data_IF_763730152210
#
_entry.id   IF_763730152210
#
_cell.length_a   1.000
_cell.length_b   1.000
_cell.length_c   1.000
_cell.angle_alpha   90.00
_cell.angle_beta   90.00
_cell.angle_gamma   90.00
#
_symmetry.space_group_name_H-M   'P 1'
#
loop_
_entity.id
_entity.type
_entity.pdbx_description
1 polymer ?
#
# COMPACT_ATOMS: atom_id res chain seq x y z
N UNK A 1 35.57 20.41 -17.79
CA UNK A 1 36.71 19.39 -17.04
C UNK A 1 35.68 18.43 -16.66
N UNK A 2 35.99 16.87 -17.03
CA UNK A 2 35.05 16.03 -16.95
C UNK A 2 35.44 15.11 -15.70
N UNK A 3 35.36 15.08 -14.50
CA UNK A 3 36.10 14.53 -13.35
C UNK A 3 35.38 12.82 -13.31
N UNK A 4 36.20 11.91 -13.83
CA UNK A 4 35.93 10.23 -14.02
C UNK A 4 35.69 9.62 -12.64
N UNK A 5 34.98 9.12 -12.37
CA UNK A 5 34.65 7.98 -11.19
C UNK A 5 35.31 6.53 -11.87
N UNK A 6 36.14 6.22 -10.91
CA UNK A 6 36.96 4.73 -11.14
C UNK A 6 36.22 3.74 -10.33
N UNK A 7 36.18 3.07 -10.98
CA UNK A 7 35.84 1.25 -10.26
C UNK A 7 36.53 0.77 -10.15
N UNK A 8 37.37 0.31 -9.28
CA UNK A 8 38.75 -0.51 -9.12
C UNK A 8 37.66 -1.97 -8.79
N UNK A 9 37.95 -3.08 -9.26
CA UNK A 9 38.16 -4.96 -9.10
C UNK A 9 39.40 -5.08 -8.70
N UNK A 10 39.37 -5.29 -7.69
CA UNK A 10 40.86 -6.07 -7.49
C UNK A 10 40.83 -7.54 -7.68
N UNK A 11 42.12 -8.18 -8.38
CA UNK A 11 41.85 -9.58 -8.90
C UNK A 11 43.41 -10.01 -7.93
N UNK A 12 42.85 -10.96 -6.49
CA UNK A 12 44.38 -11.82 -6.17
C UNK A 12 43.37 -12.85 -6.17
N UNK A 13 44.44 -13.81 -6.77
CA UNK A 13 45.19 -14.80 -5.90
C UNK A 13 46.40 -15.38 -6.76
N UNK A 14 47.33 -15.81 -6.82
CA UNK A 14 48.86 -16.24 -6.75
C UNK A 14 48.69 -17.83 -6.35
N UNK A 15 49.44 -18.34 -7.28
CA UNK A 15 50.53 -19.22 -6.95
C UNK A 15 51.16 -20.46 -8.12
N UNK A 16 52.57 -20.16 -8.40
CA UNK A 16 53.44 -21.78 -9.37
C UNK A 16 53.42 -22.61 -8.58
N UNK A 17 53.88 -23.24 -9.21
CA UNK A 17 55.56 -23.92 -9.38
C UNK A 17 55.76 -25.13 -10.67
N UNK A 18 56.52 -25.36 -11.14
CA UNK A 18 56.89 -25.87 -12.82
C UNK A 18 56.87 -27.37 -13.00
N UNK A 19 56.29 -28.06 -14.35
CA UNK A 19 57.55 -28.41 -15.10
C UNK A 19 57.25 -28.99 -16.32
N UNK A 20 58.02 -29.07 -17.09
CA UNK A 20 57.60 -30.31 -18.62
C UNK A 20 56.93 -29.14 -19.67
N UNK A 21 57.65 -29.42 -20.71
CA UNK A 21 57.08 -28.55 -21.87
C UNK A 21 56.26 -29.42 -22.71
N UNK A 22 54.69 -28.72 -23.08
CA UNK A 22 53.88 -28.84 -24.06
C UNK A 22 53.35 -27.60 -24.17
N UNK A 23 53.66 -26.76 -25.48
CA UNK A 23 53.55 -25.81 -25.99
C UNK A 23 51.70 -25.39 -25.77
N UNK A 24 50.96 -25.13 -25.29
CA UNK A 24 49.50 -24.77 -25.96
C UNK A 24 49.09 -23.87 -26.92
N UNK A 25 48.47 -24.08 -27.54
CA UNK A 25 48.38 -23.08 -28.52
C UNK A 25 47.26 -21.59 -28.10
N UNK A 26 47.91 -21.06 -29.13
CA UNK A 26 47.39 -19.76 -28.69
C UNK A 26 45.95 -19.33 -28.12
N UNK A 27 46.06 -18.99 -27.54
CA UNK A 27 45.13 -18.21 -27.34
C UNK A 27 44.19 -17.13 -27.60
N UNK A 28 43.24 -16.93 -28.16
CA UNK A 28 42.74 -16.00 -28.65
C UNK A 28 42.49 -14.81 -27.62
N UNK A 29 43.08 -13.41 -27.96
CA UNK A 29 42.81 -12.32 -27.17
C UNK A 29 41.61 -11.98 -26.87
N UNK A 30 41.10 -11.35 -25.26
CA UNK A 30 39.67 -11.10 -25.05
C UNK A 30 38.96 -10.17 -26.03
N UNK A 31 38.37 -10.61 -26.17
CA UNK A 31 37.62 -9.71 -26.81
C UNK A 31 36.87 -8.77 -26.14
N UNK A 32 37.20 -7.63 -26.40
CA UNK A 32 36.51 -6.56 -25.65
C UNK A 32 34.83 -6.43 -25.58
N UNK A 33 34.23 -7.30 -24.75
CA UNK A 33 33.11 -6.82 -24.35
C UNK A 33 32.28 -5.33 -24.30
N UNK A 34 32.29 -4.42 -25.27
CA UNK A 34 31.47 -3.39 -25.14
C UNK A 34 30.39 -3.30 -24.94
N UNK A 35 29.85 -3.51 -23.52
CA UNK A 35 28.50 -3.62 -22.98
C UNK A 35 27.95 -2.27 -23.51
N UNK A 36 27.12 -2.02 -24.45
CA UNK A 36 26.34 -1.25 -25.07
C UNK A 36 25.37 -0.95 -23.93
N UNK A 37 25.85 0.62 -23.43
CA UNK A 37 24.75 1.09 -22.48
C UNK A 37 23.70 1.60 -23.20
N UNK A 38 23.09 1.30 -24.44
CA UNK A 38 22.21 1.80 -25.06
C UNK A 38 21.03 0.66 -25.08
N UNK A 39 21.67 -0.57 -24.81
CA UNK A 39 21.05 -2.00 -25.31
C UNK A 39 20.51 -2.11 -23.69
N UNK A 40 20.93 -2.17 -22.54
CA UNK A 40 20.42 -1.96 -21.26
C UNK A 40 19.66 -0.85 -20.85
N UNK A 41 19.93 0.33 -21.81
CA UNK A 41 18.67 1.33 -21.53
C UNK A 41 17.12 1.00 -22.40
N UNK A 42 17.29 0.34 -23.25
CA UNK A 42 15.76 -0.19 -24.21
C UNK A 42 15.50 -1.50 -23.21
N UNK A 43 16.01 -1.93 -22.62
CA UNK A 43 15.74 -3.36 -21.73
C UNK A 43 14.88 -2.31 -20.47
N UNK A 44 15.07 -1.46 -19.65
CA UNK A 44 14.43 -0.73 -18.59
C UNK A 44 12.94 0.06 -18.96
N UNK A 45 12.43 0.00 -19.72
CA UNK A 45 11.17 0.84 -20.10
C UNK A 45 10.40 0.05 -19.14
N UNK A 46 9.77 1.55 -19.01
CA UNK A 46 8.48 1.07 -18.07
C UNK A 46 7.47 2.03 -18.70
N UNK A 47 7.03 1.81 -19.12
CA UNK A 47 5.65 2.63 -20.04
C UNK A 47 4.42 3.06 -19.47
N UNK A 48 3.99 2.70 -18.46
CA UNK A 48 3.16 3.73 -17.53
C UNK A 48 3.48 3.67 -16.36
N UNK A 49 5.01 3.85 -16.18
CA UNK A 49 5.43 4.75 -14.87
C UNK A 49 5.62 4.28 -13.57
N UNK A 50 4.82 2.97 -13.47
CA UNK A 50 4.81 2.22 -11.99
C UNK A 50 6.54 2.10 -11.18
N UNK A 51 7.58 2.41 -12.38
CA UNK A 51 8.91 1.90 -11.65
C UNK A 51 9.62 0.64 -11.52
N UNK A 52 8.00 -0.10 -12.59
CA UNK A 52 8.97 -1.54 -12.77
C UNK A 52 8.90 -1.81 -14.29
N UNK A 53 10.01 -1.76 -14.52
CA UNK A 53 10.78 -2.23 -15.57
C UNK A 53 9.28 -3.15 -16.76
N UNK A 54 8.61 -2.96 -17.84
CA UNK A 54 8.42 -3.63 -18.70
C UNK A 54 8.49 -4.99 -18.96
N UNK A 55 10.37 -5.43 -19.13
CA UNK A 55 10.56 -6.53 -19.46
C UNK A 55 10.61 -7.56 -17.98
N UNK A 56 10.38 -6.74 -16.72
CA UNK A 56 10.17 -8.12 -15.72
C UNK A 56 8.77 -7.65 -15.89
N UNK A 57 7.85 -7.21 -15.79
CA UNK A 57 6.12 -7.38 -15.65
C UNK A 57 5.62 -8.59 -16.83
N UNK A 58 6.33 -8.64 -18.10
CA UNK A 58 6.45 -9.46 -18.94
C UNK A 58 6.67 -11.09 -18.88
N UNK A 59 8.48 -11.11 -18.03
CA UNK A 59 8.61 -12.22 -18.11
C UNK A 59 9.03 -12.82 -16.86
N UNK A 60 8.79 -11.81 -15.89
CA UNK A 60 9.21 -11.69 -14.18
C UNK A 60 10.60 -11.46 -14.35
N UNK A 61 11.23 -11.58 -12.76
CA UNK A 61 12.30 -11.02 -12.54
C UNK A 61 13.28 -11.98 -11.43
N UNK A 62 14.39 -12.02 -11.26
CA UNK A 62 15.44 -12.53 -10.11
C UNK A 62 15.93 -11.61 -9.73
N UNK A 63 15.89 -11.34 -8.52
CA UNK A 63 16.34 -10.50 -7.36
C UNK A 63 17.86 -10.93 -6.60
N UNK A 64 18.65 -9.62 -6.43
CA UNK A 64 20.10 -10.30 -6.29
C UNK A 64 20.15 -11.12 -5.02
N UNK A 65 19.49 -11.65 -4.26
CA UNK A 65 19.19 -12.71 -3.17
C UNK A 65 19.13 -14.06 -3.57
N UNK A 66 18.51 -14.08 -5.25
CA UNK A 66 18.03 -15.33 -6.29
C UNK A 66 16.65 -15.41 -6.16
N UNK A 67 15.66 -14.41 -5.35
CA UNK A 67 14.17 -14.38 -5.32
C UNK A 67 13.71 -14.49 -6.59
N UNK A 68 13.12 -15.65 -7.27
CA UNK A 68 12.41 -15.37 -8.38
C UNK A 68 10.61 -14.45 -8.19
N UNK A 69 10.13 -13.90 -8.72
CA UNK A 69 9.13 -13.03 -8.77
C UNK A 69 9.03 -13.08 -10.10
N UNK A 70 7.40 -13.76 -10.26
CA UNK A 70 6.55 -13.85 -11.31
C UNK A 70 5.36 -12.98 -11.53
N UNK A 71 5.71 -12.22 -11.90
CA UNK A 71 5.01 -10.78 -12.08
C UNK A 71 4.02 -11.08 -13.15
N UNK A 72 4.40 -11.44 -14.52
CA UNK A 72 3.15 -12.31 -15.13
C UNK A 72 2.13 -12.49 -14.51
N UNK A 73 2.44 -13.54 -14.01
CA UNK A 73 1.65 -14.94 -13.45
C UNK A 73 1.05 -13.95 -12.01
N UNK A 74 1.50 -12.44 -11.52
CA UNK A 74 0.75 -11.98 -10.33
C UNK A 74 -0.01 -11.10 -10.77
N UNK A 75 0.00 -11.09 -12.40
CA UNK A 75 -1.06 -9.80 -12.71
C UNK A 75 -0.82 -8.75 -12.93
N UNK A 76 0.77 -8.24 -13.09
CA UNK A 76 1.45 -7.09 -13.64
C UNK A 76 1.27 -6.91 -15.18
N UNK A 77 0.87 -5.55 -15.27
CA UNK A 77 0.37 -4.74 -16.69
C UNK A 77 1.41 -4.33 -16.90
N UNK A 78 2.00 -4.00 -18.24
CA UNK A 78 3.42 -3.19 -18.88
C UNK A 78 2.41 -2.29 -19.13
N UNK A 79 1.09 -1.80 -19.25
CA UNK A 79 0.00 -0.75 -19.83
C UNK A 79 -0.58 0.00 -18.59
N UNK A 80 -0.79 -0.34 -17.21
CA UNK A 80 -1.17 -0.53 -16.32
C UNK A 80 -0.11 -0.45 -14.91
N UNK A 81 -0.34 0.78 -14.60
CA UNK A 81 0.65 0.70 -13.31
C UNK A 81 0.19 -0.40 -12.23
N UNK A 82 0.79 -0.97 -11.79
CA UNK A 82 0.81 -1.87 -10.61
C UNK A 82 1.30 -1.41 -9.15
N UNK A 83 0.77 -1.55 -7.75
CA UNK A 83 1.19 -1.14 -6.90
C UNK A 83 0.87 -2.25 -5.69
N UNK A 84 2.15 -2.98 -5.65
CA UNK A 84 2.45 -4.01 -4.85
C UNK A 84 2.19 -3.71 -3.00
N UNK A 85 1.37 -4.15 -2.94
CA UNK A 85 1.68 -3.62 -0.73
C UNK A 85 1.09 -5.20 0.00
N UNK A 86 2.15 -5.37 0.64
CA UNK A 86 1.82 -6.11 1.55
C UNK A 86 1.64 -5.58 3.10
N UNK A 87 0.71 -6.33 3.56
CA UNK A 87 0.55 -5.80 5.17
C UNK A 87 0.22 -6.66 5.81
N UNK A 88 1.24 -6.51 7.22
CA UNK A 88 1.51 -7.10 8.57
C UNK A 88 0.82 -6.16 9.54
N UNK A 89 0.33 -7.23 10.57
CA UNK A 89 -0.23 -6.64 11.82
C UNK A 89 0.71 -7.50 13.03
N UNK A 90 -0.10 -7.46 14.07
CA UNK A 90 0.23 -7.35 15.51
C UNK A 90 -0.67 -8.78 15.62
N UNK A 91 0.14 -9.83 16.25
CA UNK A 91 -1.07 -10.15 17.38
C UNK A 91 -1.92 -9.60 18.25
N UNK A 92 -2.79 -10.00 18.78
CA UNK A 92 -3.38 -9.49 20.08
C UNK A 92 -2.45 -9.61 21.06
N UNK A 93 -2.30 -8.37 22.23
CA UNK A 93 -1.63 -8.60 23.61
C UNK A 93 -1.73 -10.21 24.08
N UNK A 94 -3.93 -9.92 24.27
CA UNK A 94 -4.29 -11.39 25.09
C UNK A 94 -3.71 -12.65 24.42
N UNK A 95 -3.40 -12.63 22.97
CA UNK A 95 -2.38 -13.98 22.48
C UNK A 95 -1.39 -13.80 22.85
N UNK A 96 -0.78 -12.79 22.65
CA UNK A 96 1.03 -12.94 23.27
C UNK A 96 0.90 -13.26 24.33
N UNK A 97 0.04 -13.06 25.64
CA UNK A 97 -0.18 -13.91 26.86
C UNK A 97 -0.09 -15.28 26.74
N UNK A 98 -1.13 -15.66 25.79
CA UNK A 98 -1.42 -17.09 25.70
C UNK A 98 -2.69 -17.47 26.86
N UNK A 99 -3.19 -16.23 26.55
CA UNK A 99 -4.85 -16.17 27.21
C UNK A 99 -5.60 -16.96 26.96
N UNK A 100 -5.65 -17.43 25.04
CA UNK A 100 -6.46 -18.45 24.95
C UNK A 100 -6.38 -19.77 24.58
N UNK A 101 -5.06 -19.99 25.33
CA UNK A 101 -5.00 -21.50 25.64
C UNK A 101 -4.56 -21.92 27.58
N UNK A 102 -4.08 -20.85 28.58
CA UNK A 102 -4.22 -20.98 29.96
C UNK A 102 -4.51 -19.76 30.51
N UNK A 103 -5.68 -18.82 30.73
CA UNK A 103 -5.85 -18.20 31.70
C UNK A 103 -4.73 -17.81 33.00
N UNK A 104 -4.16 -16.63 32.30
CA UNK A 104 -3.33 -16.03 33.86
C UNK A 104 -3.96 -14.75 34.26
N UNK A 105 -3.62 -14.30 35.18
CA UNK A 105 -3.52 -13.11 35.93
C UNK A 105 -3.74 -11.70 34.97
N UNK A 106 -2.55 -11.64 34.50
CA UNK A 106 -1.92 -11.08 33.52
C UNK A 106 -3.01 -10.88 32.08
N UNK A 107 -3.85 -12.05 31.86
CA UNK A 107 -4.97 -12.05 31.16
C UNK A 107 -5.83 -10.90 31.01
N UNK A 108 -6.33 -10.12 32.80
CA UNK A 108 -7.46 -9.51 33.14
C UNK A 108 -7.16 -8.57 32.99
N UNK A 109 -5.89 -7.76 32.37
CA UNK A 109 -5.55 -6.43 31.86
C UNK A 109 -5.08 -6.56 30.74
N UNK A 110 -4.76 -7.43 29.72
CA UNK A 110 -4.47 -7.40 28.02
C UNK A 110 -5.72 -7.12 27.20
N UNK A 111 -4.81 -6.17 26.50
CA UNK A 111 -5.65 -5.66 25.68
C UNK A 111 -6.08 -6.75 24.46
N UNK A 112 -7.71 -7.00 24.02
CA UNK A 112 -7.96 -7.75 23.54
C UNK A 112 -8.15 -7.53 21.70
N UNK A 113 -7.55 -6.31 21.53
CA UNK A 113 -7.98 -5.96 20.69
C UNK A 113 -7.22 -6.50 19.06
N UNK A 114 -8.26 -7.14 18.16
CA UNK A 114 -7.44 -7.15 17.25
C UNK A 114 -6.71 -6.25 16.18
N UNK A 115 -5.21 -6.29 15.25
CA UNK A 115 -5.10 -5.66 14.58
C UNK A 115 -5.29 -5.72 13.04
N UNK A 116 -5.78 -7.30 12.87
CA UNK A 116 -6.20 -7.34 11.47
C UNK A 116 -7.28 -6.77 10.92
N UNK A 117 -6.72 -6.95 9.26
CA UNK A 117 -7.78 -5.56 8.77
C UNK A 117 -9.09 -6.68 7.84
N UNK A 118 -10.48 -6.43 7.53
CA UNK A 118 -11.23 -6.82 7.51
C UNK A 118 -11.19 -7.27 5.72
N UNK A 119 -11.00 -8.52 4.87
CA UNK A 119 -10.97 -8.37 3.55
C UNK A 119 -12.14 -7.76 2.84
N UNK A 120 -13.23 -7.30 3.57
CA UNK A 120 -13.88 -6.59 2.75
C UNK A 120 -13.46 -4.93 2.14
N UNK A 121 -12.71 -4.63 2.96
CA UNK A 121 -11.91 -3.43 3.27
C UNK A 121 -10.99 -2.92 2.55
N UNK A 122 -10.06 -4.54 2.51
CA UNK A 122 -9.13 -4.30 1.72
C UNK A 122 -9.61 -4.39 0.02
N UNK A 123 -10.47 -5.25 -0.50
CA UNK A 123 -11.36 -5.45 -1.53
C UNK A 123 -11.68 -3.74 -2.34
N UNK A 124 -12.45 -2.97 -1.41
CA UNK A 124 -12.62 -1.37 -1.15
C UNK A 124 -11.72 -0.65 -1.68
N UNK A 125 -10.41 -1.39 -0.98
CA UNK A 125 -9.33 -0.46 -1.55
C UNK A 125 -8.79 -0.80 -2.77
N UNK A 126 -8.46 -2.09 -3.07
CA UNK A 126 -8.59 -2.75 -4.67
C UNK A 126 -9.17 -1.81 -5.86
N UNK A 127 -10.71 -1.72 -5.06
CA UNK A 127 -11.61 -1.61 -6.21
C UNK A 127 -11.58 0.40 -6.17
N UNK A 128 -11.24 0.86 -5.56
CA UNK A 128 -10.80 2.25 -5.47
C UNK A 128 -9.57 2.79 -6.34
N UNK A 129 -8.42 1.67 -6.05
CA UNK A 129 -7.15 2.14 -7.16
C UNK A 129 -7.97 1.52 -8.27
N UNK A 130 -8.62 0.57 -8.57
CA UNK A 130 -8.97 0.18 -10.07
C UNK A 130 -9.72 0.55 -10.88
N UNK A 131 -10.93 1.74 -10.13
CA UNK A 131 -11.52 3.07 -10.43
C UNK A 131 -10.92 4.29 -10.84
N UNK A 132 -9.68 4.10 -10.63
CA UNK A 132 -8.63 5.04 -11.13
C UNK A 132 -7.23 4.75 -11.94
N UNK A 133 -7.25 3.67 -12.50
CA UNK A 133 -6.85 2.81 -13.64
C UNK A 133 -5.47 2.36 -12.84
N UNK A 134 -5.25 1.90 -11.54
CA UNK A 134 -3.99 1.55 -11.35
C UNK A 134 -4.53 0.04 -10.74
N UNK A 135 -3.71 -1.04 -10.88
CA UNK A 135 -3.52 -2.06 -10.11
C UNK A 135 -3.28 -2.31 -8.36
N UNK A 136 -4.01 -2.37 -7.52
CA UNK A 136 -3.47 -2.64 -6.39
C UNK A 136 -3.17 -3.81 -6.23
N UNK A 137 -2.05 -5.08 -5.69
CA UNK A 137 -1.72 -6.40 -5.32
C UNK A 137 -1.73 -6.26 -4.21
N UNK A 138 -2.26 -6.63 -3.20
CA UNK A 138 -2.48 -6.84 -1.78
C UNK A 138 -2.07 -8.75 -1.42
N UNK A 139 -0.78 -8.16 -0.59
CA UNK A 139 -0.84 -9.43 0.18
C UNK A 139 -1.14 -9.22 1.65
N UNK A 140 -1.99 -9.96 2.46
CA UNK A 140 -2.65 -9.97 4.33
C UNK A 140 -2.61 -11.04 4.37
N UNK A 141 -1.81 -12.02 4.01
CA UNK A 141 -1.84 -13.45 4.39
C UNK A 141 -3.21 -13.87 4.51
N UNK A 142 -3.81 -15.22 4.74
CA UNK A 142 -4.85 -15.91 4.97
C UNK A 142 -5.79 -14.92 4.57
N UNK A 143 -5.97 -13.44 5.36
CA UNK A 143 -6.90 -12.92 5.28
C UNK A 143 -7.20 -12.15 3.82
N UNK A 144 -7.09 -11.82 3.14
CA UNK A 144 -6.78 -11.39 2.12
C UNK A 144 -5.74 -11.31 0.95
N UNK A 145 -5.79 -11.95 -0.03
CA UNK A 145 -4.57 -12.02 -1.27
C UNK A 145 -5.33 -12.15 -2.37
N UNK A 146 -5.02 -11.15 -3.32
CA UNK A 146 -5.41 -10.80 -4.25
C UNK A 146 -4.21 -11.58 -5.47
N UNK A 147 -3.51 -11.45 -5.45
CA UNK A 147 -2.12 -11.95 -6.04
C UNK A 147 -2.14 -13.47 -6.24
N UNK A 148 -2.41 -13.80 -7.85
CA UNK A 148 -2.27 -15.11 -7.92
C UNK A 148 -1.29 -15.61 -8.28
N UNK A 149 -0.86 -16.96 -7.84
CA UNK A 149 -0.15 -17.69 -7.56
C UNK A 149 1.21 -17.50 -6.50
N UNK A 150 0.94 -16.26 -5.70
CA UNK A 150 2.03 -16.03 -4.90
C UNK A 150 1.97 -16.59 -3.78
N UNK A 151 2.93 -17.04 -3.02
CA UNK A 151 2.98 -17.39 -1.45
C UNK A 151 2.53 -15.94 -0.44
N UNK A 152 1.86 -16.15 0.28
CA UNK A 152 1.80 -14.91 0.98
C UNK A 152 2.50 -14.85 2.70
N UNK A 153 2.84 -13.69 2.42
CA UNK A 153 3.92 -13.41 3.62
C UNK A 153 3.25 -11.98 4.71
N UNK A 154 2.42 -11.48 4.11
CA UNK A 154 1.74 -10.82 4.77
C UNK A 154 0.87 -11.67 6.11
N UNK A 155 0.08 -10.97 6.89
CA UNK A 155 -0.83 -10.75 7.64
C UNK A 155 -0.41 -10.38 9.08
N UNK A 156 -1.18 -11.80 10.44
CA UNK A 156 -0.67 -11.80 11.29
C UNK A 156 0.73 -12.36 12.06
N UNK A 157 1.66 -11.74 11.19
CA UNK A 157 2.86 -11.68 11.72
C UNK A 157 4.16 -11.43 12.82
N UNK A 158 3.42 -10.53 13.45
CA UNK A 158 3.98 -9.82 14.22
C UNK A 158 3.69 -10.18 16.05
N UNK A 159 4.46 -10.25 16.59
CA UNK A 159 3.90 -10.34 18.27
C UNK A 159 3.52 -8.78 18.71
N UNK A 160 2.69 -9.11 19.68
CA UNK A 160 1.98 -7.71 19.72
C UNK A 160 3.15 -6.63 21.22
N UNK A 161 3.50 -5.19 20.33
CA UNK A 161 4.43 -4.18 21.28
C UNK A 161 3.37 -2.99 21.13
N UNK A 162 3.33 -2.86 22.66
CA UNK A 162 2.51 -1.65 22.75
C UNK A 162 2.41 -0.49 22.35
N UNK A 163 4.22 0.30 22.60
CA UNK A 163 4.81 1.48 21.37
C UNK A 163 5.47 0.81 20.46
N UNK A 164 5.47 0.69 19.13
CA UNK A 164 6.06 0.00 18.43
C UNK A 164 7.01 0.91 18.14
N UNK A 165 7.52 2.01 17.96
CA UNK A 165 8.78 2.80 17.83
C UNK A 165 9.60 3.36 19.09
N UNK A 166 9.06 2.26 20.22
CA UNK A 166 9.56 2.58 21.60
C UNK A 166 11.84 2.33 21.75
N UNK A 167 12.35 3.80 21.47
CA UNK A 167 13.66 3.59 22.05
C UNK A 167 14.07 3.78 20.19
N UNK A 168 13.38 3.89 19.43
CA UNK A 168 13.39 4.07 17.66
C UNK A 168 13.01 5.52 17.30
N UNK A 169 13.74 6.26 16.25
CA UNK A 169 13.53 7.05 15.42
C UNK A 169 12.15 6.49 14.21
N UNK A 170 11.12 7.10 14.20
CA UNK A 170 9.86 6.14 13.57
C UNK A 170 10.75 6.04 11.66
N UNK A 171 11.21 7.16 11.14
CA UNK A 171 11.94 6.86 9.93
C UNK A 171 12.97 6.13 9.84
N UNK A 172 13.70 5.60 11.10
CA UNK A 172 15.18 4.37 10.94
C UNK A 172 13.65 2.91 11.48
N UNK A 173 13.05 3.01 12.22
CA UNK A 173 12.31 2.02 12.14
C UNK A 173 10.96 1.56 11.27
N UNK A 174 10.90 2.54 10.15
CA UNK A 174 10.60 2.15 9.02
C UNK A 174 10.79 1.83 7.79
N UNK A 175 12.71 2.07 8.11
CA UNK A 175 13.39 1.77 6.79
C UNK A 175 14.29 0.59 7.10
N UNK A 176 13.67 0.35 9.09
CA UNK A 176 14.18 -1.62 9.25
C UNK A 176 13.07 -2.07 8.80
N UNK A 177 11.87 -1.58 8.44
CA UNK A 177 10.69 -2.58 8.19
C UNK A 177 10.68 -3.32 7.19
N UNK A 178 11.21 -2.18 5.84
CA UNK A 178 11.58 -2.72 4.47
C UNK A 178 12.82 -3.84 4.47
N UNK A 179 13.88 -3.49 5.16
CA UNK A 179 14.52 -4.57 5.00
C UNK A 179 14.86 -5.75 5.34
N UNK A 180 13.75 -5.73 7.00
CA UNK A 180 13.80 -6.47 7.79
C UNK A 180 12.29 -7.95 7.52
N UNK A 181 11.05 -6.79 6.88
CA UNK A 181 10.17 -7.74 6.22
C UNK A 181 9.80 -8.01 4.45
N UNK A 182 10.57 -7.36 3.86
CA UNK A 182 10.50 -6.99 2.43
C UNK A 182 12.00 -8.27 2.04
N UNK A 183 13.02 -7.78 2.36
CA UNK A 183 14.41 -7.81 1.81
C UNK A 183 14.64 -7.23 0.29
N UNK A 184 14.68 -8.12 -0.21
CA UNK A 184 15.13 -7.54 -1.85
C UNK A 184 13.70 -7.24 -2.33
N UNK A 185 12.61 -8.33 -1.71
CA UNK A 185 10.87 -7.38 -2.45
C UNK A 185 10.97 -6.18 -2.38
N UNK A 186 11.71 -5.70 -1.90
CA UNK A 186 11.74 -3.49 -1.59
C UNK A 186 11.45 -3.22 -2.89
N UNK A 187 12.25 -3.95 -4.24
CA UNK A 187 12.43 -3.59 -5.34
C UNK A 187 11.22 -3.45 -5.81
N UNK A 188 9.65 -4.31 -5.50
CA UNK A 188 8.49 -4.69 -5.94
C UNK A 188 7.32 -3.66 -5.10
N UNK A 189 7.83 -4.63 -3.74
CA UNK A 189 6.45 -4.71 -2.55
C UNK A 189 6.88 -2.63 -1.62
N UNK A 190 5.70 -2.34 -1.11
CA UNK A 190 5.45 -2.00 -0.22
C UNK A 190 4.86 -2.34 0.99
N UNK A 191 5.32 -1.25 2.22
CA UNK A 191 5.10 -2.33 3.40
C UNK A 191 4.36 -1.67 4.57
N UNK A 192 2.99 -1.95 4.75
CA UNK A 192 1.97 -1.20 5.83
C UNK A 192 2.32 -2.42 6.76
N UNK A 193 2.81 -1.59 8.10
CA UNK A 193 2.34 -2.75 9.27
C UNK A 193 1.48 -2.04 10.05
N UNK A 194 0.55 -2.65 10.75
CA UNK A 194 -0.79 -2.07 11.81
C UNK A 194 -0.04 -2.49 13.23
N UNK A 195 -0.16 -1.62 14.69
CA UNK A 195 -0.31 -2.37 15.63
C UNK A 195 -0.94 -0.75 16.57
N UNK A 196 -0.46 -1.53 17.89
CA UNK A 196 -1.01 -0.31 18.77
C UNK A 196 -1.10 1.21 18.68
N UNK A 197 -0.02 1.79 19.36
CA UNK A 197 0.21 2.93 19.51
C UNK A 197 1.93 3.19 18.81
N UNK A 198 1.91 4.39 18.82
CA UNK A 198 3.48 5.10 18.17
C UNK A 198 4.21 5.36 19.01
N UNK A 199 3.77 5.51 20.37
CA UNK A 199 4.85 5.95 21.67
C UNK A 199 3.08 6.45 22.49
N UNK A 200 3.87 6.27 23.95
CA UNK A 200 3.57 6.02 25.04
C UNK A 200 2.47 7.62 25.28
N UNK A 201 3.01 8.71 24.56
CA UNK A 201 1.96 10.00 24.77
C UNK A 201 1.43 10.12 23.06
N UNK A 202 1.42 9.70 22.16
CA UNK A 202 1.54 9.53 20.87
C UNK A 202 -0.01 8.90 19.96
N UNK A 203 -0.79 9.83 19.60
CA UNK A 203 -2.16 8.93 19.44
C UNK A 203 -2.16 9.55 18.14
N UNK A 204 -1.43 9.49 17.56
CA UNK A 204 -1.21 9.98 15.86
C UNK A 204 -1.90 8.27 15.42
N UNK A 205 -2.76 8.71 14.16
CA UNK A 205 -3.26 7.41 13.61
C UNK A 205 -2.19 6.64 12.96
N UNK A 206 -0.97 7.00 12.71
CA UNK A 206 -0.01 6.51 11.79
C UNK A 206 1.04 7.43 11.90
N UNK A 207 2.12 6.81 11.13
CA UNK A 207 3.10 7.35 10.58
C UNK A 207 3.99 6.72 9.65
N UNK A 208 4.43 7.74 8.24
CA UNK A 208 4.78 6.93 7.12
C UNK A 208 5.73 7.72 6.00
N UNK A 209 6.70 7.28 5.58
CA UNK A 209 7.95 7.74 4.57
C UNK A 209 7.36 8.22 3.48
N UNK A 210 7.31 9.35 3.13
CA UNK A 210 7.24 10.28 2.08
C UNK A 210 7.68 9.75 0.58
N UNK A 211 6.95 9.61 0.17
CA UNK A 211 7.54 9.03 -1.46
C UNK A 211 9.23 8.12 -1.58
N UNK A 212 8.95 6.99 0.12
CA UNK A 212 9.63 5.97 -0.33
C UNK A 212 8.35 4.55 0.10
N UNK A 213 8.06 3.59 0.43
CA UNK A 213 7.99 2.17 0.19
C UNK A 213 7.44 1.57 2.05
N UNK A 214 7.40 2.45 2.97
CA UNK A 214 7.10 1.60 4.41
C UNK A 214 6.00 2.60 5.14
N UNK A 215 5.36 2.33 5.52
CA UNK A 215 4.25 3.20 7.00
C UNK A 215 3.60 2.01 7.85
N UNK A 216 3.14 2.80 9.08
CA UNK A 216 2.87 2.15 10.21
C UNK A 216 1.63 2.67 10.32
N UNK A 217 0.36 1.83 10.71
CA UNK A 217 -0.97 2.47 11.22
C UNK A 217 -1.28 2.13 12.40
N UNK A 218 -1.20 3.06 13.64
CA UNK A 218 -1.56 2.63 14.91
C UNK A 218 -2.89 2.67 15.20
N UNK A 219 -3.43 1.68 15.54
CA UNK A 219 -4.72 1.42 15.48
C UNK A 219 -4.93 0.97 16.94
N UNK A 220 -4.70 2.07 18.01
CA UNK A 220 -5.18 2.27 19.51
C UNK A 220 -6.11 2.88 19.59
N UNK A 221 -6.79 2.75 20.99
CA UNK A 221 -8.30 2.67 21.68
C UNK A 221 -8.96 3.69 20.89
N UNK A 222 -8.20 4.57 20.36
CA UNK A 222 -9.49 5.43 19.66
C UNK A 222 -10.06 5.33 18.24
N UNK A 223 -9.19 4.04 17.69
CA UNK A 223 -9.48 3.57 16.50
C UNK A 223 -10.43 2.79 16.28
N UNK A 224 -12.09 3.11 16.36
CA UNK A 224 -13.20 2.68 16.75
C UNK A 224 -14.29 1.91 15.82
N UNK A 225 -13.54 1.94 14.64
CA UNK A 225 -14.10 1.68 13.27
C UNK A 225 -13.58 0.51 12.40
N UNK A 226 -13.68 -0.20 11.46
CA UNK A 226 -12.97 -0.75 10.68
C UNK A 226 -13.36 0.45 9.50
N UNK A 227 -14.19 1.50 9.29
CA UNK A 227 -14.22 2.49 8.29
C UNK A 227 -12.74 3.21 8.67
N UNK A 228 -12.50 3.52 10.00
CA UNK A 228 -11.46 4.48 10.28
C UNK A 228 -10.44 3.86 10.27
N UNK A 229 -10.26 2.01 10.59
CA UNK A 229 -8.45 1.60 10.14
C UNK A 229 -8.36 1.94 8.45
N UNK A 230 -9.30 1.33 7.30
CA UNK A 230 -9.35 1.37 6.10
C UNK A 230 -9.22 2.77 5.78
N UNK A 231 -9.31 3.83 6.03
CA UNK A 231 -9.37 4.81 5.35
C UNK A 231 -8.05 5.60 5.91
N UNK A 232 -7.24 4.87 6.93
CA UNK A 232 -6.11 5.28 7.80
C UNK A 232 -5.10 4.56 6.97
N UNK A 233 -5.57 3.12 6.98
CA UNK A 233 -4.32 2.42 5.85
C UNK A 233 -4.01 3.62 4.67
N UNK A 234 -5.38 3.82 4.13
CA UNK A 234 -5.32 4.34 2.71
C UNK A 234 -4.63 6.38 2.89
N UNK A 235 -4.84 6.49 4.05
CA UNK A 235 -3.92 7.99 4.52
C UNK A 235 -2.32 7.64 4.46
N UNK A 236 -1.85 6.58 5.00
CA UNK A 236 -1.29 6.30 5.51
C UNK A 236 -0.03 5.58 3.81
N UNK A 237 -1.19 4.87 2.87
CA UNK A 237 -0.65 4.47 1.98
C UNK A 237 -0.14 5.89 0.73
N UNK A 238 -0.93 6.78 1.07
CA UNK A 238 -0.99 7.80 0.26
C UNK A 238 0.25 9.00 0.72
N UNK A 239 1.10 8.71 1.74
CA UNK A 239 2.23 9.47 1.97
C UNK A 239 3.10 8.34 0.94
N UNK A 240 3.46 7.15 1.42
CA UNK A 240 4.29 6.63 0.63
C UNK A 240 4.23 6.58 -1.14
N UNK A 241 3.22 7.06 -1.66
CA UNK A 241 2.80 7.96 -3.14
C UNK A 241 2.74 9.65 -3.18
N UNK A 242 3.75 9.78 -2.18
CA UNK A 242 4.30 11.29 -2.39
C UNK A 242 2.95 11.68 -2.20
N UNK A 243 1.92 12.15 -1.42
CA UNK A 243 0.93 12.77 -0.67
C UNK A 243 1.26 13.53 0.94
N UNK A 244 1.25 14.46 1.02
CA UNK A 244 1.09 15.32 2.18
C UNK A 244 -0.49 16.01 2.60
N UNK A 245 -0.37 16.21 4.00
CA UNK A 245 -1.99 16.66 4.68
C UNK A 245 -2.74 17.90 3.94
N UNK A 246 -1.79 18.58 2.78
CA UNK A 246 -2.11 19.58 1.92
C UNK A 246 -2.24 19.14 0.65
N UNK A 247 -1.87 18.08 0.34
CA UNK A 247 -1.70 17.67 -1.11
C UNK A 247 -0.37 16.99 -1.68
N UNK A 248 0.00 17.10 -3.04
CA UNK A 248 1.66 16.45 -3.42
C UNK A 248 2.55 17.02 -2.42
N UNK A 249 3.53 15.98 -2.59
CA UNK A 249 4.82 16.67 -1.60
C UNK A 249 5.63 18.10 -2.69
N UNK A 250 5.57 17.32 -3.97
CA UNK A 250 6.11 18.29 -4.88
C UNK A 250 5.83 19.44 -4.93
N UNK A 251 4.42 19.62 -4.17
CA UNK A 251 4.09 21.38 -4.56
C UNK A 251 3.98 21.91 -3.31
N UNK A 252 3.98 21.33 -2.13
CA UNK A 252 3.97 21.55 -0.61
C UNK A 252 5.00 21.93 0.47
N UNK A 253 5.83 20.88 -0.22
CA UNK A 253 6.89 20.59 1.17
C UNK A 253 7.31 22.10 1.59
N UNK A 254 7.65 23.02 1.39
CA UNK A 254 7.36 24.47 1.56
C UNK A 254 7.13 24.69 2.67
N UNK A 255 5.60 24.47 2.67
CA UNK A 255 4.39 25.11 3.32
C UNK A 255 4.02 24.02 4.50
N UNK A 256 5.28 22.63 4.76
CA UNK A 256 4.69 21.72 5.72
C UNK A 256 4.65 22.09 6.96
N UNK A 257 3.95 21.89 7.97
CA UNK A 257 3.57 21.66 9.22
C UNK A 257 2.88 23.60 9.36
N UNK A 258 2.94 24.02 8.25
CA UNK A 258 1.58 25.34 8.77
C UNK A 258 0.19 25.16 8.83
N UNK A 259 -0.33 25.86 9.78
CA UNK A 259 -1.55 25.58 9.37
C UNK A 259 -2.42 27.31 8.73
N UNK A 260 -3.13 25.85 7.38
CA UNK A 260 -3.49 27.07 6.62
C UNK A 260 -4.82 26.31 6.47
N UNK A 261 -5.81 27.06 5.59
CA UNK A 261 -7.43 26.47 5.68
C UNK A 261 -7.28 25.68 4.28
N UNK A 262 -7.21 24.36 4.37
CA UNK A 262 -7.71 23.25 3.59
C UNK A 262 -8.92 22.39 3.41
N UNK A 263 -10.01 23.53 4.01
CA UNK A 263 -11.01 22.81 4.42
C UNK A 263 -12.05 22.66 2.36
N UNK A 264 -11.33 22.96 1.40
CA UNK A 264 -11.75 22.84 0.19
C UNK A 264 -10.81 21.32 -0.54
N UNK A 265 -9.88 20.90 0.51
CA UNK A 265 -9.05 19.89 0.02
C UNK A 265 -9.83 18.02 0.59
N UNK A 266 -10.64 18.10 0.06
CA UNK A 266 -11.40 16.76 0.05
C UNK A 266 -10.74 15.46 -0.61
N UNK A 267 -10.07 14.94 0.66
CA UNK A 267 -8.93 13.88 0.40
C UNK A 267 -8.98 13.00 1.76
N UNK A 268 -8.95 11.66 1.53
CA UNK A 268 -8.73 11.50 2.95
C UNK A 268 -7.21 11.60 3.95
N UNK A 269 -6.06 12.39 3.11
CA UNK A 269 -4.91 13.11 3.33
C UNK A 269 -5.26 13.99 4.19
N UNK A 270 -5.92 14.92 4.17
CA UNK A 270 -6.71 15.76 5.37
C UNK A 270 -7.72 15.27 6.05
N UNK A 271 -6.68 15.88 7.80
CA UNK A 271 -7.71 15.51 8.81
C UNK A 271 -8.79 15.61 8.93
N UNK A 272 -9.40 16.79 8.64
CA UNK A 272 -10.80 17.04 8.50
C UNK A 272 -11.72 15.62 7.93
N UNK A 273 -11.09 15.29 6.98
CA UNK A 273 -11.55 14.38 6.59
C UNK A 273 -11.37 12.93 6.78
N UNK A 274 -10.44 12.29 7.11
CA UNK A 274 -9.38 11.22 6.97
C UNK A 274 -10.53 10.23 7.83
N UNK A 275 -11.51 10.08 8.63
CA UNK A 275 -12.35 9.26 8.93
C UNK A 275 -13.47 9.03 8.70
N UNK A 276 -14.06 9.78 7.76
CA UNK A 276 -15.31 10.11 7.29
C UNK A 276 -15.23 10.22 5.20
N UNK A 277 -14.18 10.30 4.98
CA UNK A 277 -13.94 10.32 3.30
C UNK A 277 -13.19 9.28 2.93
N UNK A 278 -13.45 8.23 2.16
CA UNK A 278 -12.34 6.94 1.76
C UNK A 278 -12.13 7.36 0.63
N UNK A 279 -11.43 7.96 -0.59
CA UNK A 279 -10.96 8.36 -1.14
C UNK A 279 -9.38 9.65 -1.21
N UNK A 280 -8.85 9.94 -2.46
CA UNK A 280 -8.24 11.13 -2.24
C UNK A 280 -9.03 12.05 -3.51
N UNK A 281 -8.13 13.34 -4.07
CA UNK A 281 -8.88 14.61 -3.77
C UNK A 281 -9.22 14.35 -5.45
N UNK A 282 -10.29 13.95 -5.91
CA UNK A 282 -10.41 14.24 -7.24
C UNK A 282 -10.10 15.41 -8.51
N UNK A 283 -10.07 17.03 -7.59
CA UNK A 283 -9.59 17.58 -7.98
C UNK A 283 -8.68 18.66 -7.62
N UNK A 284 -8.00 19.89 -8.47
CA UNK A 284 -7.56 20.73 -7.56
C UNK A 284 -7.87 21.39 -6.84
N UNK A 285 -7.46 22.47 -6.08
CA UNK A 285 -7.75 23.33 -4.78
C UNK A 285 -6.71 24.32 -5.14
N UNK A 286 -7.33 25.69 -4.83
CA UNK A 286 -6.34 26.72 -4.44
C UNK A 286 -6.42 26.83 -2.99
N UNK A 287 -4.86 27.17 -2.90
CA UNK A 287 -4.54 27.35 -1.44
C UNK A 287 -3.51 28.46 -0.94
N UNK A 288 -4.43 29.47 -0.42
CA UNK A 288 -3.99 30.58 0.51
C UNK A 288 -3.03 30.48 1.22
N UNK A 289 -1.49 31.12 1.15
CA UNK A 289 -0.38 30.19 1.70
C UNK A 289 0.30 31.80 1.86
N UNK A 290 1.61 31.91 2.67
CA UNK A 290 1.81 33.23 3.11
C UNK A 290 3.11 33.51 1.61
N UNK A 291 3.09 32.91 0.75
CA UNK A 291 3.85 33.09 -0.35
C UNK A 291 3.02 33.47 -1.64
N UNK A 292 1.48 33.27 -1.58
CA UNK A 292 0.66 33.83 -2.33
C UNK A 292 -0.45 32.27 -2.63
N UNK A 293 -1.40 32.71 -3.42
CA UNK A 293 -2.35 31.57 -3.76
C UNK A 293 -1.85 30.65 -4.64
N UNK A 294 -1.74 29.15 -4.31
CA UNK A 294 -1.03 27.90 -4.97
C UNK A 294 -1.86 27.38 -5.65
N UNK A 295 -1.99 26.55 -6.74
CA UNK A 295 -2.81 25.60 -7.20
C UNK A 295 -2.22 24.26 -6.85
N UNK A 296 -3.31 23.24 -6.32
CA UNK A 296 -2.75 21.98 -5.48
C UNK A 296 -3.82 21.07 -6.56
N UNK A 297 -2.61 20.10 -7.29
CA UNK A 297 -3.40 19.70 -8.10
C UNK A 297 -4.31 18.45 -7.59
N UNK A 298 -4.78 17.19 -8.24
CA UNK A 298 -5.65 16.49 -7.76
C UNK A 298 -4.51 15.52 -7.10
N UNK A 299 -4.99 14.82 -6.24
CA UNK A 299 -4.19 13.56 -5.65
C UNK A 299 -4.08 12.43 -6.50
N UNK A 300 -4.99 12.16 -6.89
CA UNK A 300 -4.55 10.83 -8.08
C UNK A 300 -4.20 11.12 -9.64
N UNK A 301 -3.59 12.95 -10.15
CA UNK A 301 -3.25 12.75 -10.85
C UNK A 301 -1.39 13.52 -10.30
N UNK A 302 -1.57 13.04 -9.11
CA UNK A 302 0.30 13.93 -8.58
C UNK A 302 0.56 12.54 -7.82
N UNK A 303 -0.19 11.27 -7.94
CA UNK A 303 0.90 9.83 -6.75
C UNK A 303 2.03 10.15 -7.37
N UNK A 304 2.92 9.52 -6.67
CA UNK A 304 4.48 9.08 -6.92
C UNK A 304 4.30 7.85 -6.52
N UNK A 305 4.22 6.94 -8.09
CA UNK A 305 3.80 5.40 -7.61
C UNK A 305 5.42 5.09 -7.66
N UNK A 306 5.99 5.35 -8.80
CA UNK A 306 7.40 5.31 -8.57
C UNK A 306 8.56 5.62 -7.66
N UNK A 307 8.29 5.38 -6.51
CA UNK A 307 9.03 5.07 -5.45
C UNK A 307 10.71 4.96 -5.63
N UNK A 308 11.53 5.68 -5.25
CA UNK A 308 13.28 5.53 -5.58
C UNK A 308 13.93 4.21 -6.07
N UNK A 309 13.25 3.03 -4.77
CA UNK A 309 13.31 1.62 -4.91
C UNK A 309 13.00 0.99 -5.67
N UNK A 310 11.64 1.14 -6.06
CA UNK A 310 11.06 0.08 -7.09
C UNK A 310 11.41 0.00 -8.59
N UNK A 311 11.82 -1.02 -8.96
CA UNK A 311 12.93 -1.64 -10.50
C UNK A 311 14.50 -0.80 -9.90
N UNK A 312 15.52 -0.89 -9.09
CA UNK A 312 16.27 -0.41 -8.54
C UNK A 312 17.09 -1.18 -8.79
N UNK A 313 17.12 -2.67 -8.38
CA UNK A 313 18.23 -3.69 -8.40
C UNK A 313 17.46 -4.99 -8.87
N UNK A 314 17.46 -5.71 -9.89
CA UNK A 314 17.17 -6.69 -10.25
C UNK A 314 18.24 -7.45 -11.35
N UNK A 315 18.37 -8.71 -11.77
CA UNK A 315 19.21 -9.52 -12.92
C UNK A 315 17.98 -9.82 -13.49
N UNK A 316 17.68 -8.89 -14.61
CA UNK A 316 16.83 -9.86 -16.10
C UNK A 316 17.26 -10.71 -16.42
N UNK A 317 16.20 -12.22 -16.08
CA UNK A 317 16.35 -13.28 -16.22
C UNK A 317 15.35 -14.42 -15.80
N UNK A 318 14.23 -14.46 -15.53
CA UNK A 318 13.84 -15.53 -15.30
C UNK A 318 13.17 -16.44 -16.50
N UNK A 319 13.85 -17.36 -16.78
CA UNK A 319 13.50 -18.50 -17.75
C UNK A 319 11.90 -18.47 -17.73
N UNK A 320 11.56 -18.22 -18.71
CA UNK A 320 10.59 -18.73 -19.68
C UNK A 320 9.97 -20.32 -19.67
N UNK A 321 9.00 -20.20 -18.64
CA UNK A 321 8.62 -22.02 -18.46
C UNK A 321 7.40 -21.91 -19.75
N UNK A 322 8.32 -22.13 -20.90
CA UNK A 322 7.65 -22.58 -21.97
C UNK A 322 8.32 -24.11 -21.84
N UNK A 323 7.49 -25.53 -21.64
CA UNK A 323 8.04 -26.64 -22.17
C UNK A 323 7.43 -27.85 -20.77
N UNK A 324 5.51 -28.07 -21.00
CA UNK A 324 5.19 -29.38 -20.81
C UNK A 324 3.98 -28.91 -21.27
N UNK A 325 3.57 -29.02 -22.61
CA UNK A 325 2.74 -29.45 -23.92
C UNK A 325 3.12 -30.28 -24.32
N UNK A 326 3.21 -31.45 -24.32
CA UNK A 326 3.41 -32.45 -25.45
C UNK A 326 2.48 -32.45 -26.49
N UNK A 327 2.49 -31.42 -27.49
CA UNK A 327 1.67 -31.75 -28.28
C UNK A 327 2.25 -32.51 -29.46
N UNK A 328 0.83 -33.51 -29.79
CA UNK A 328 1.12 -34.81 -30.30
C UNK A 328 0.91 -33.73 -32.27
N UNK A 329 1.68 -34.42 -33.17
CA UNK A 329 1.52 -33.38 -34.51
C UNK A 329 -0.09 -33.93 -34.98
N UNK A 330 0.08 -32.72 -36.22
CA UNK A 330 -1.33 -32.62 -36.57
C UNK A 330 -1.99 -34.25 -37.19
N UNK A 331 -3.02 -34.43 -37.33
CA UNK A 331 -3.32 -35.22 -37.77
C UNK A 331 -4.32 -34.66 -38.90
N UNK A 332 -4.70 -35.16 -40.37
CA UNK A 332 -5.36 -34.37 -41.43
C UNK A 332 -7.14 -34.77 -40.84
N UNK A 333 -7.60 -33.77 -40.84
CA UNK A 333 -8.91 -33.72 -41.23
C UNK A 333 -10.26 -34.94 -41.75
N UNK A 334 -11.10 -36.04 -41.31
CA UNK A 334 -12.27 -35.96 -42.39
C UNK A 334 -13.71 -35.05 -42.29
N UNK A 335 -14.18 -34.99 -43.56
CA UNK A 335 -15.03 -34.53 -44.08
C UNK A 335 -16.79 -34.64 -43.05
N UNK A 336 -17.27 -33.69 -43.36
CA UNK A 336 -18.81 -33.30 -43.05
C UNK A 336 -19.62 -34.52 -42.90
N UNK A 337 -20.55 -34.70 -41.99
CA UNK A 337 -21.81 -35.06 -42.18
C UNK A 337 -22.87 -34.59 -41.71
N UNK A 338 -23.80 -34.49 -42.36
CA UNK A 338 -24.97 -33.67 -41.48
C UNK A 338 -25.70 -34.05 -40.50
N UNK A 339 -26.92 -33.76 -39.44
CA UNK A 339 -27.10 -33.97 -38.69
C UNK A 339 -28.77 -34.20 -39.77
N UNK A 340 -29.62 -35.70 -39.32
CA UNK A 340 -30.81 -35.69 -39.13
C UNK A 340 -31.43 -35.43 -38.84
N UNK A 341 -32.84 -34.92 -38.94
CA UNK A 341 -34.25 -34.13 -38.10
C UNK A 341 -34.69 -35.49 -37.24
N UNK A 342 -35.32 -34.91 -36.02
CA UNK A 342 -36.73 -35.86 -35.21
C UNK A 342 -36.93 -34.19 -34.64
N UNK A 343 -38.53 -34.83 -34.52
CA UNK A 343 -39.66 -33.66 -34.36
C UNK A 343 -39.91 -32.81 -33.08
N UNK A 344 -40.86 -31.82 -33.13
CA UNK A 344 -41.32 -31.75 -31.87
C UNK A 344 -42.40 -31.73 -31.12
N UNK A 345 -43.41 -31.49 -29.90
CA UNK A 345 -44.36 -31.78 -29.57
C UNK A 345 -44.99 -30.18 -29.54
N UNK A 346 -46.36 -30.27 -30.07
CA UNK A 346 -47.64 -28.84 -30.14
C UNK A 346 -47.90 -28.74 -28.74
N UNK A 347 -49.20 -27.17 -29.03
CA UNK A 347 -49.23 -26.32 -27.97
C UNK A 347 -51.24 -27.05 -27.69
N UNK A 348 -51.40 -27.20 -26.80
CA UNK A 348 -52.61 -26.82 -26.35
C UNK A 348 -53.33 -25.42 -25.25
N UNK A 349 -54.28 -24.52 -25.53
CA UNK A 349 -54.63 -23.39 -24.98
C UNK A 349 -55.90 -23.58 -25.25
N UNK A 350 -57.03 -22.46 -24.88
CA UNK A 350 -57.32 -22.00 -23.51
C UNK A 350 -58.85 -22.25 -23.49
N UNK A 351 -59.03 -21.05 -21.91
CA UNK A 351 -60.48 -20.50 -21.72
C UNK A 351 -59.99 -20.19 -19.99
N UNK A 352 -59.88 -18.77 -19.72
CA UNK A 352 -61.30 -17.54 -19.75
C UNK A 352 -61.75 -17.76 -18.33
N UNK A 353 -62.35 -17.11 -17.47
CA UNK A 353 -62.49 -15.56 -17.37
C UNK A 353 -62.13 -15.19 -16.22
N UNK A 354 -61.90 -13.58 -16.54
CA UNK A 354 -61.61 -12.02 -15.44
C UNK A 354 -62.80 -12.08 -14.46
N UNK A 355 -62.96 -10.66 -13.90
CA UNK A 355 -62.10 -9.53 -13.16
C UNK A 355 -62.36 -8.98 -12.08
N UNK A 356 -61.50 -8.02 -11.12
CA UNK A 356 -61.51 -7.21 -10.66
C UNK A 356 -60.60 -6.29 -9.86
N UNK A 357 -61.03 -4.83 -10.27
CA UNK A 357 -60.16 -3.79 -10.11
C UNK A 357 -59.87 -2.89 -9.03
N UNK A 358 -59.29 -1.64 -8.74
CA UNK A 358 -58.33 -1.17 -7.68
C UNK A 358 -59.51 0.13 -6.90
N UNK A 359 -58.67 0.08 -6.04
CA UNK A 359 -59.02 1.35 -4.87
C UNK A 359 -58.49 1.54 -3.45
N UNK A 360 -58.03 2.19 -2.42
CA UNK A 360 -57.76 3.51 -2.64
C UNK A 360 -57.65 3.59 -1.08
N UNK A 361 -56.75 5.04 -0.54
CA UNK A 361 -56.43 5.85 0.36
C UNK A 361 -57.57 6.47 0.58
N UNK A 362 -57.64 6.73 2.03
CA UNK A 362 -57.88 7.83 2.58
C UNK A 362 -56.93 7.87 4.24
N UNK A 363 -56.33 9.07 4.55
CA UNK A 363 -56.50 10.37 4.81
C UNK A 363 -57.11 10.12 6.23
N UNK A 364 -56.60 11.33 6.63
CA UNK A 364 -56.33 11.97 8.56
C UNK A 364 -57.81 11.77 9.06
N UNK A 365 -57.82 11.79 10.38
CA UNK A 365 -58.34 12.62 11.23
C UNK A 365 -57.71 12.53 12.72
N UNK A 366 -57.92 13.95 13.48
CA UNK A 366 -57.19 14.52 14.95
C UNK A 366 -58.50 13.65 15.98
N UNK A 367 -58.10 13.70 17.12
CA UNK A 367 -58.81 14.30 18.25
C UNK A 367 -58.10 14.05 19.16
N UNK A 368 -57.49 15.21 20.19
CA UNK A 368 -57.75 15.43 21.74
C UNK A 368 -57.31 14.56 23.11
N UNK A 369 -56.31 14.57 23.69
CA UNK A 369 -55.96 14.87 24.95
C UNK A 369 -57.20 14.80 25.98
N UNK A 370 -56.53 13.58 27.69
CA UNK A 370 -57.01 14.50 28.43
C UNK A 370 -55.24 13.64 29.19
N UNK A 371 -54.96 14.61 29.91
CA UNK A 371 -54.36 14.62 31.25
C UNK A 371 -53.89 14.08 32.71
N UNK A 372 -52.64 14.08 32.80
CA UNK A 372 -52.39 13.40 34.52
C UNK A 372 -51.68 12.41 34.96
N UNK A 373 -50.43 12.17 35.36
CA UNK A 373 -49.21 13.42 36.40
C UNK A 373 -48.20 13.13 36.14
N UNK A 374 -47.27 14.60 36.21
CA UNK A 374 -45.97 14.65 36.77
C UNK A 374 -45.47 14.53 38.18
N UNK A 375 -44.52 14.39 37.92
CA UNK A 375 -43.30 15.54 38.50
C UNK A 375 -42.15 14.84 38.27
N UNK A 376 -41.24 15.74 37.31
CA UNK A 376 -40.39 16.82 37.53
C UNK A 376 -38.87 16.41 37.40
N UNK A 377 -38.05 17.06 37.14
CA UNK A 377 -37.43 17.09 36.16
C UNK A 377 -35.89 16.69 35.84
N UNK A 378 -35.31 15.63 34.91
CA UNK A 378 -33.65 15.69 34.51
C UNK A 378 -33.25 16.75 33.75
N UNK A 379 -32.76 17.40 33.93
CA UNK A 379 -31.85 18.49 32.85
C UNK A 379 -30.83 17.48 32.26
N UNK A 380 -31.39 17.85 30.72
CA UNK A 380 -31.27 17.46 29.53
C UNK A 380 -29.85 18.35 29.09
N UNK A 381 -29.02 18.09 28.60
CA UNK A 381 -27.52 18.84 28.78
C UNK A 381 -27.60 18.00 27.33
N UNK A 382 -27.56 19.07 26.36
CA UNK A 382 -27.33 18.71 24.70
C UNK A 382 -25.72 19.00 24.64
N UNK A 383 -25.16 17.78 24.92
CA UNK A 383 -23.40 17.65 24.66
C UNK A 383 -23.64 17.80 22.74
N UNK A 384 -23.52 18.98 22.57
CA UNK A 384 -22.66 19.06 21.16
C UNK A 384 -21.49 18.63 20.49
N UNK A 385 -21.23 17.44 20.44
CA UNK A 385 -20.26 16.52 20.32
C UNK A 385 -19.34 17.42 19.27
N UNK A 386 -19.64 18.57 19.03
CA UNK A 386 -18.13 19.08 17.85
C UNK A 386 -17.81 20.27 18.85
N UNK A 387 -17.84 20.19 20.14
CA UNK A 387 -17.13 21.11 20.99
C UNK A 387 -16.13 20.12 21.99
N UNK A 388 -15.43 18.95 21.75
CA UNK A 388 -14.73 18.40 22.66
C UNK A 388 -13.37 17.49 22.09
N UNK A 389 -13.50 17.76 20.82
CA UNK A 389 -11.84 17.75 19.87
C UNK A 389 -11.28 18.64 19.53
N UNK A 390 -11.09 19.64 20.02
CA UNK A 390 -10.67 20.96 19.83
C UNK A 390 -9.55 21.05 20.38
N UNK A 391 -8.69 21.09 21.63
CA UNK A 391 -7.57 20.97 22.28
C UNK A 391 -6.61 20.12 22.80
N UNK A 392 -6.20 18.60 21.12
CA UNK A 392 -4.98 17.89 22.16
C UNK A 392 -3.87 18.08 20.43
N UNK A 393 -4.60 18.49 19.08
CA UNK A 393 -3.67 18.81 18.09
C UNK A 393 -2.39 19.90 18.01
N UNK A 394 -2.42 20.36 19.38
CA UNK A 394 -1.17 21.34 18.96
C UNK A 394 0.53 21.15 20.16
N UNK A 395 0.51 19.48 20.08
CA UNK A 395 1.86 19.14 20.15
C UNK A 395 2.58 18.24 19.23
N UNK A 396 2.48 18.74 18.08
CA UNK A 396 3.08 17.40 17.06
C UNK A 396 3.62 18.63 15.59
N UNK A 397 4.81 19.50 15.82
CA UNK A 397 4.96 20.43 14.77
C UNK A 397 6.63 20.97 15.30
N UNK A 398 6.80 19.95 16.42
CA UNK A 398 8.75 20.62 16.67
C UNK A 398 9.88 19.71 16.97
N UNK A 399 9.46 18.23 16.92
CA UNK A 399 10.57 17.44 17.30
C UNK A 399 10.81 16.63 15.76
N UNK A 400 11.65 16.83 15.10
CA UNK A 400 11.71 16.56 13.78
C UNK A 400 12.85 16.46 12.89
N UNK A 401 13.84 17.18 13.08
CA UNK A 401 14.40 18.03 11.79
C UNK A 401 15.77 18.12 12.49
N UNK A 402 16.68 17.53 12.62
CA UNK A 402 18.14 17.49 13.21
C UNK A 402 19.37 18.61 12.75
N UNK A 403 20.23 18.87 14.03
CA UNK A 403 21.21 19.69 12.97
C UNK A 403 22.71 18.75 13.72
N UNK A 404 23.58 18.27 13.74
CA UNK A 404 24.75 18.36 13.07
C UNK A 404 25.50 20.10 13.08
N UNK A 405 25.80 20.62 13.77
CA UNK A 405 27.19 21.42 13.50
C UNK A 405 28.31 20.89 14.28
N UNK A 406 29.31 20.43 13.13
CA UNK A 406 30.44 20.41 13.26
C UNK A 406 31.56 21.74 13.52
N UNK A 407 32.07 21.70 14.85
CA UNK A 407 33.46 22.31 15.07
C UNK A 407 33.92 23.11 13.88
N UNK A 408 33.95 24.43 13.98
CA UNK A 408 35.24 25.36 13.33
C UNK A 408 35.45 26.64 14.43
N UNK A 409 36.19 26.20 15.24
CA UNK A 409 37.58 27.27 15.88
C UNK A 409 37.13 28.59 16.44
N UNK A 410 37.84 29.68 16.68
CA UNK A 410 38.89 29.35 18.08
C UNK A 410 38.45 30.61 19.17
N UNK A 411 38.90 30.44 20.08
CA UNK A 411 39.87 31.40 21.24
C UNK A 411 39.45 32.60 21.85
N UNK A 412 40.07 33.25 23.10
CA UNK A 412 39.93 34.21 23.65
C UNK A 412 38.12 34.99 24.20
N UNK A 413 38.71 35.17 25.43
CA UNK A 413 39.04 35.65 26.46
C UNK A 413 38.32 36.66 27.60
N UNK A 414 38.46 36.23 28.57
CA UNK A 414 37.90 37.06 30.04
C UNK A 414 36.84 36.80 30.14
#
# INVERSE_FOLDING_TARGET
MRAALRTGLAAALAATVAFGGVVPAKAAEPADVVVDNQAISAELIDSDGDGIPDIWERNGVVLEDGTVLNLPAYGADPSRPDLFLQLNWMESEYKTLGCDVEPSEACANANTKEYGVKAESLQEMVDLFDDHGINLHVDAGETFNNIPGYEARGGETLKYVKNYFENESQGSKLLNNIDEMLGERQNIFRIGVIGDQIDAYNLSSGASLVNDTSFFVANHRFMNSEEMLRNTILHELGHTLGLRHQGAHAVVKDIQGMRLDTSAYKSVMNYDYQFDYFNYSEKPYLLDTPFGVREVPADWEALAINAWRIGARGVASAPSQEGAVNDPAPKEQPEEEKPAEQPAPEAEKPAENQPEKPAEKPAEHEQQAEQKDKPAPVVEKDVNVAAIVAPIVAILALIGIGFAVMNMMPGLGF
#
